data_IF_940317782855
#
_entry.id   IF_940317782855
#
_cell.length_a   1.000
_cell.length_b   1.000
_cell.length_c   1.000
_cell.angle_alpha   90.00
_cell.angle_beta   90.00
_cell.angle_gamma   90.00
#
_symmetry.space_group_name_H-M   'P 1'
#
loop_
_entity.id
_entity.type
_entity.pdbx_description
1 polymer ?
#
# COMPACT_ATOMS: atom_id res chain seq x y z
N UNK A 1 7.99 -31.12 1.78
CA UNK A 1 8.64 -30.08 1.23
C UNK A 1 8.65 -28.82 2.11
N UNK A 2 9.70 -28.81 2.77
CA UNK A 2 9.44 -27.97 4.37
C UNK A 2 9.24 -26.38 3.65
N UNK A 3 8.39 -26.00 4.29
CA UNK A 3 8.39 -24.51 3.85
C UNK A 3 9.12 -23.61 4.76
N UNK A 4 9.82 -22.89 4.14
CA UNK A 4 10.78 -21.98 4.88
C UNK A 4 9.99 -20.81 5.76
N UNK A 5 10.43 -19.99 6.36
CA UNK A 5 10.23 -18.61 6.94
C UNK A 5 10.55 -17.67 6.54
N UNK A 6 11.40 -17.78 5.26
CA UNK A 6 11.59 -17.15 4.27
C UNK A 6 10.16 -16.71 3.09
N UNK A 7 10.02 -18.36 2.57
CA UNK A 7 8.68 -18.54 1.92
C UNK A 7 7.21 -18.08 2.26
N UNK A 8 7.38 -18.16 3.81
CA UNK A 8 6.50 -17.70 4.74
C UNK A 8 6.30 -16.12 4.61
N UNK A 9 7.50 -15.45 4.41
CA UNK A 9 7.40 -14.47 3.90
C UNK A 9 6.83 -13.39 2.82
N UNK A 10 7.40 -14.30 1.91
CA UNK A 10 7.32 -14.30 0.63
C UNK A 10 5.77 -14.21 0.14
N UNK A 11 4.85 -15.66 0.88
CA UNK A 11 3.93 -16.17 1.13
C UNK A 11 2.89 -14.93 0.90
N UNK A 12 3.40 -14.59 2.53
CA UNK A 12 2.95 -13.02 3.78
C UNK A 12 2.66 -12.18 2.86
N UNK A 13 3.70 -12.13 1.94
CA UNK A 13 3.36 -10.69 0.99
C UNK A 13 2.31 -10.63 -0.05
N UNK A 14 2.09 -11.51 -1.08
CA UNK A 14 0.88 -11.11 -2.24
C UNK A 14 -0.15 -11.24 -1.59
N UNK A 15 -0.60 -9.99 -0.80
CA UNK A 15 -1.49 -9.06 -0.62
C UNK A 15 -2.02 -8.52 -2.42
N UNK A 16 -1.08 -8.72 -3.45
CA UNK A 16 -1.84 -7.56 -4.33
C UNK A 16 -1.20 -8.72 -5.59
N UNK A 17 -1.81 -8.81 -6.79
CA UNK A 17 -1.45 -9.70 -7.44
C UNK A 17 -1.00 -8.78 -9.03
N UNK A 18 -0.56 -8.66 -9.79
CA UNK A 18 -0.73 -8.31 -11.28
C UNK A 18 -1.17 -8.94 -12.08
N UNK A 19 -2.52 -8.35 -13.66
CA UNK A 19 -2.95 -8.89 -13.78
C UNK A 19 -3.14 -8.91 -15.22
N UNK A 20 -2.83 -9.53 -16.73
CA UNK A 20 -3.03 -8.89 -17.85
C UNK A 20 -4.56 -8.76 -18.15
N UNK A 21 -5.09 -7.87 -18.97
CA UNK A 21 -5.83 -7.25 -19.54
C UNK A 21 -6.30 -7.09 -20.46
N UNK A 22 -6.49 -7.47 -21.95
CA UNK A 22 -6.34 -6.97 -22.97
C UNK A 22 -5.52 -5.94 -23.42
N UNK A 23 -4.25 -6.31 -23.77
CA UNK A 23 -3.10 -6.06 -23.45
C UNK A 23 -2.66 -4.82 -22.45
N UNK A 24 -3.58 -4.59 -22.02
CA UNK A 24 -3.29 -3.28 -20.67
C UNK A 24 -2.80 -4.50 -18.88
N UNK A 25 -2.06 -3.92 -18.23
CA UNK A 25 -1.40 -4.25 -16.74
C UNK A 25 -1.78 -3.67 -15.75
N UNK A 26 -2.49 -4.39 -14.15
CA UNK A 26 -3.20 -4.06 -13.54
C UNK A 26 -2.80 -4.64 -12.49
N UNK A 27 -3.32 -4.18 -10.84
CA UNK A 27 -2.35 -4.39 -9.63
C UNK A 27 -4.17 -4.67 -8.81
N UNK A 28 -4.17 -5.75 -8.60
CA UNK A 28 -5.07 -5.90 -7.93
C UNK A 28 -4.82 -6.49 -6.26
N UNK A 29 -5.68 -5.71 -5.72
CA UNK A 29 -5.05 -5.85 -4.29
C UNK A 29 -6.22 -6.72 -2.96
N UNK A 30 -5.99 -7.46 -2.87
CA UNK A 30 -7.09 -7.84 -1.73
C UNK A 30 -6.65 -7.52 -0.42
N UNK A 31 -7.54 -7.00 0.27
CA UNK A 31 -7.68 -6.50 1.60
C UNK A 31 -8.32 -7.80 2.76
N UNK A 32 -9.30 -8.70 2.52
CA UNK A 32 -10.04 -9.88 2.65
C UNK A 32 -9.09 -10.94 2.93
N UNK A 33 -7.69 -10.79 2.64
CA UNK A 33 -6.48 -11.96 2.81
C UNK A 33 -6.61 -12.12 4.43
N UNK A 34 -6.42 -13.78 4.74
CA UNK A 34 -6.14 -14.30 5.80
C UNK A 34 -5.10 -13.45 5.93
N UNK A 35 -3.89 -13.27 5.39
CA UNK A 35 -2.78 -13.16 5.27
C UNK A 35 -2.94 -11.61 5.98
N UNK A 36 -3.08 -11.08 4.88
CA UNK A 36 -3.16 -9.43 5.06
C UNK A 36 -4.00 -8.94 6.37
N UNK A 37 -4.73 -10.14 7.11
CA UNK A 37 -5.21 -9.78 8.03
C UNK A 37 -4.13 -10.18 9.19
N UNK A 38 -3.64 -11.24 9.55
CA UNK A 38 -2.29 -11.50 10.26
C UNK A 38 -1.41 -10.51 10.34
N UNK A 39 -1.09 -10.08 9.22
CA UNK A 39 -0.06 -8.88 8.56
C UNK A 39 -0.23 -7.59 9.73
N UNK A 40 -1.78 -6.96 9.79
CA UNK A 40 -2.37 -5.72 9.98
C UNK A 40 -2.63 -6.09 11.87
N UNK A 41 -2.62 -7.34 11.90
CA UNK A 41 -2.29 -7.83 13.39
C UNK A 41 -1.49 -7.32 14.51
N UNK A 42 -0.24 -7.87 13.60
CA UNK A 42 1.10 -7.43 14.29
C UNK A 42 1.45 -6.18 14.65
N UNK A 43 1.05 -5.33 13.30
CA UNK A 43 1.42 -3.90 12.81
C UNK A 43 0.62 -3.16 14.15
N UNK A 44 -0.60 -3.60 14.32
CA UNK A 44 -1.50 -2.91 15.50
C UNK A 44 -1.21 -3.23 16.73
N UNK A 45 -0.60 -4.51 16.78
CA UNK A 45 0.21 -4.68 17.89
C UNK A 45 1.00 -4.00 18.70
N UNK A 46 2.09 -4.22 17.81
CA UNK A 46 3.41 -3.43 18.12
C UNK A 46 3.22 -1.68 17.80
N UNK A 47 2.44 -1.06 17.54
CA UNK A 47 2.32 0.23 17.57
C UNK A 47 1.47 0.51 18.76
N UNK A 48 0.68 -0.57 19.72
CA UNK A 48 -0.32 -0.50 20.30
C UNK A 48 0.18 0.44 22.05
N UNK A 49 1.97 0.28 22.38
CA UNK A 49 2.44 0.64 22.73
C UNK A 49 3.11 2.59 22.51
N UNK A 50 3.25 2.68 21.28
CA UNK A 50 3.52 4.05 21.05
C UNK A 50 3.01 5.00 20.76
N UNK A 51 1.44 4.22 19.85
CA UNK A 51 0.28 5.29 19.72
C UNK A 51 0.40 6.59 18.74
N UNK A 52 1.78 6.07 17.82
CA UNK A 52 1.72 6.91 16.59
C UNK A 52 1.13 7.33 15.57
N UNK A 53 0.29 5.99 15.39
CA UNK A 53 -0.76 6.22 13.98
C UNK A 53 -1.71 5.12 13.95
N UNK A 54 -3.31 6.11 13.98
CA UNK A 54 -4.18 5.40 14.37
C UNK A 54 -4.51 3.87 13.02
N UNK A 55 -3.92 2.76 13.20
CA UNK A 55 -3.76 2.02 12.15
C UNK A 55 -5.56 1.23 12.44
N UNK A 56 -5.70 1.17 11.35
CA UNK A 56 -7.84 0.15 11.19
C UNK A 56 -7.28 -1.39 10.90
N UNK A 57 -7.82 -2.23 11.52
CA UNK A 57 -7.56 -3.26 11.63
C UNK A 57 -8.64 -4.31 10.47
N UNK A 58 -9.67 -3.85 11.00
CA UNK A 58 -10.75 -3.69 9.43
C UNK A 58 -10.51 -3.91 8.22
N UNK A 59 -10.47 -4.83 7.80
CA UNK A 59 -10.09 -4.46 6.10
C UNK A 59 -10.69 -3.12 5.28
N UNK A 60 -11.95 -3.47 5.42
CA UNK A 60 -12.63 -2.48 4.34
C UNK A 60 -12.44 -1.14 5.00
N UNK A 61 -11.94 -0.74 6.47
CA UNK A 61 -11.33 0.61 6.61
C UNK A 61 -9.90 0.90 6.21
N UNK A 62 -9.26 -0.25 6.33
CA UNK A 62 -8.08 0.51 5.43
C UNK A 62 -8.19 0.03 3.77
N UNK A 63 -9.14 -0.46 3.40
CA UNK A 63 -9.38 -0.05 1.80
C UNK A 63 -10.42 1.33 1.43
N UNK A 64 -10.92 1.43 2.39
CA UNK A 64 -11.53 2.99 2.45
C UNK A 64 -10.26 3.96 2.49
N UNK A 65 -9.62 3.58 3.83
CA UNK A 65 -8.73 4.94 3.78
C UNK A 65 -7.34 4.99 2.47
N UNK A 66 -7.01 3.66 1.70
CA UNK A 66 -6.01 3.39 0.71
C UNK A 66 -6.49 4.25 -0.41
N UNK A 67 -8.06 4.47 -0.84
CA UNK A 67 -9.18 4.21 -2.09
C UNK A 67 -9.26 5.78 -1.74
N UNK A 68 -9.40 6.16 -0.92
CA UNK A 68 -9.42 7.99 -0.25
C UNK A 68 -8.39 8.93 -0.64
N UNK A 69 -7.20 7.98 -0.36
CA UNK A 69 -5.92 8.77 -0.63
C UNK A 69 -5.43 8.66 -1.46
N UNK A 70 -6.07 7.58 -2.24
CA UNK A 70 -5.38 8.18 -3.85
C UNK A 70 -6.67 8.88 -4.71
N UNK A 71 -7.52 9.15 -4.26
CA UNK A 71 -8.18 10.28 -4.92
C UNK A 71 -8.42 11.81 -4.06
N UNK A 72 -8.13 11.66 -2.90
CA UNK A 72 -8.01 13.43 -2.31
C UNK A 72 -6.90 13.59 -1.86
N UNK A 73 -5.74 13.02 -2.23
CA UNK A 73 -4.06 13.43 -1.55
C UNK A 73 -3.31 13.54 -3.45
N UNK A 74 -3.85 14.23 -4.40
CA UNK A 74 -3.10 14.53 -5.63
C UNK A 74 -1.85 14.91 -5.38
N UNK A 75 -1.51 16.34 -4.65
CA UNK A 75 -0.55 17.06 -4.32
C UNK A 75 0.77 15.90 -3.33
N UNK A 76 0.40 15.12 -2.59
CA UNK A 76 1.45 14.24 -2.11
C UNK A 76 2.66 13.39 -3.27
N UNK A 77 2.28 12.49 -4.21
CA UNK A 77 2.43 12.06 -4.78
C UNK A 77 1.98 11.62 -6.17
N UNK A 78 2.14 11.41 -7.04
CA UNK A 78 1.54 10.89 -7.92
C UNK A 78 1.16 9.75 -8.44
N UNK A 79 -0.46 9.55 -7.59
CA UNK A 79 -1.12 8.25 -7.70
C UNK A 79 -1.46 7.48 -8.73
N UNK A 80 -1.41 6.31 -8.22
CA UNK A 80 -1.57 5.47 -9.79
C UNK A 80 -3.26 5.69 -9.70
N UNK A 81 -4.07 5.50 -10.96
CA UNK A 81 -4.90 5.44 -11.19
C UNK A 81 -6.25 3.88 -10.67
N UNK A 82 -7.12 4.85 -10.06
CA UNK A 82 -8.15 3.72 -9.62
C UNK A 82 -9.19 3.58 -10.63
N UNK A 83 -9.07 1.88 -11.04
CA UNK A 83 -9.92 1.71 -11.82
C UNK A 83 -11.21 1.10 -11.37
N UNK A 84 -11.34 0.36 -10.15
CA UNK A 84 -12.23 -0.23 -9.54
C UNK A 84 -11.61 -0.28 -7.84
N UNK A 85 -13.06 -0.25 -7.01
CA UNK A 85 -13.04 -0.06 -5.80
C UNK A 85 -14.53 -1.37 -5.40
N UNK A 86 -14.34 -2.38 -5.02
CA UNK A 86 -15.30 -3.23 -4.74
C UNK A 86 -15.33 -3.56 -3.36
N UNK A 87 -16.14 -2.42 -2.89
CA UNK A 87 -16.61 -2.80 -0.97
C UNK A 87 -16.84 -4.07 -0.62
N UNK A 88 -17.78 -4.51 -1.72
CA UNK A 88 -18.82 -6.20 -1.17
C UNK A 88 -17.87 -7.19 -1.26
N UNK A 89 -16.37 -6.94 -2.34
CA UNK A 89 -15.26 -8.32 -2.12
C UNK A 89 -14.37 -7.37 -1.26
N UNK A 90 -13.82 -6.33 -0.90
CA UNK A 90 -13.25 -5.79 -0.21
C UNK A 90 -11.66 -5.54 -1.20
N UNK A 91 -11.69 -5.13 -2.41
CA UNK A 91 -10.82 -5.10 -3.64
C UNK A 91 -10.52 -3.79 -4.09
N UNK A 92 -9.40 -3.60 -4.36
CA UNK A 92 -8.98 -2.30 -4.99
C UNK A 92 -8.26 -2.79 -6.31
N UNK A 93 -8.50 -2.33 -7.29
CA UNK A 93 -8.04 -2.47 -8.72
C UNK A 93 -7.44 -1.16 -9.47
N UNK A 94 -6.15 -1.28 -9.72
CA UNK A 94 -5.53 0.02 -9.95
C UNK A 94 -4.37 -0.07 -11.20
N UNK A 95 -4.47 0.94 -11.83
CA UNK A 95 -2.90 1.01 -12.69
C UNK A 95 -1.80 0.15 -12.27
N UNK A 96 -1.16 -0.34 -13.12
CA UNK A 96 0.25 -1.03 -12.83
C UNK A 96 1.25 0.09 -13.51
N UNK A 97 1.94 0.80 -12.42
CA UNK A 97 3.36 1.64 -12.56
C UNK A 97 4.19 0.66 -13.13
N UNK A 98 5.06 1.01 -14.13
CA UNK A 98 6.03 0.14 -14.78
C UNK A 98 7.12 1.44 -14.59
N UNK A 99 7.29 1.75 -12.97
CA UNK A 99 8.70 2.75 -12.87
C UNK A 99 10.05 1.61 -12.42
N UNK A 100 10.72 2.39 -11.48
CA UNK A 100 12.15 2.03 -10.80
C UNK A 100 11.58 1.78 -9.19
N UNK A 101 12.12 1.02 -8.64
CA UNK A 101 12.35 0.43 -6.88
C UNK A 101 13.04 1.92 -6.49
N UNK A 102 12.47 2.77 -5.96
CA UNK A 102 13.59 3.40 -5.05
C UNK A 102 14.11 2.76 -4.02
N UNK A 103 15.27 2.94 -3.23
CA UNK A 103 15.85 2.23 -2.83
C UNK A 103 17.40 3.07 -2.31
N UNK A 104 18.24 2.83 -1.19
CA UNK A 104 19.31 3.33 -0.82
C UNK A 104 20.41 4.00 -1.95
N UNK A 105 20.51 3.42 -2.88
CA UNK A 105 21.41 3.43 -3.65
C UNK A 105 20.96 4.82 -4.65
N UNK A 106 19.68 4.82 -4.89
CA UNK A 106 19.35 6.14 -5.70
C UNK A 106 20.25 7.41 -5.61
N UNK A 107 20.43 7.94 -6.68
CA UNK A 107 21.01 9.61 -6.90
C UNK A 107 20.55 10.59 -5.58
N UNK A 108 21.13 10.87 -5.32
CA UNK A 108 20.91 12.45 -4.03
C UNK A 108 19.14 12.81 -4.31
N UNK A 109 19.47 13.02 -5.45
CA UNK A 109 18.37 14.27 -6.33
C UNK A 109 17.26 13.75 -6.01
N UNK A 110 17.11 12.49 -6.22
CA UNK A 110 16.06 11.53 -5.65
C UNK A 110 15.21 10.85 -4.35
N UNK A 111 16.08 11.18 -3.59
CA UNK A 111 15.91 11.40 -2.35
C UNK A 111 15.46 12.87 -1.93
N UNK A 112 15.69 13.88 -2.12
CA UNK A 112 15.20 14.87 -1.95
C UNK A 112 14.18 15.05 -2.33
N UNK A 113 14.11 14.60 -3.78
CA UNK A 113 12.63 15.14 -4.46
C UNK A 113 11.71 13.84 -3.65
N UNK A 114 11.57 12.81 -3.11
CA UNK A 114 10.72 11.99 -1.88
C UNK A 114 11.03 12.52 -0.95
N UNK A 115 12.03 13.18 -0.18
CA UNK A 115 11.54 13.99 0.91
C UNK A 115 10.70 15.18 1.17
N UNK A 116 11.03 15.81 -0.07
CA UNK A 116 10.03 17.10 -0.71
C UNK A 116 8.58 16.78 -0.47
N UNK A 117 8.36 15.66 -1.47
CA UNK A 117 7.07 14.98 -1.43
C UNK A 117 6.59 14.87 -0.08
N UNK A 118 6.74 14.27 0.72
CA UNK A 118 6.86 13.77 1.52
C UNK A 118 6.33 14.90 2.97
N UNK A 119 7.01 15.67 2.79
CA UNK A 119 6.69 16.96 3.29
C UNK A 119 5.26 17.79 2.94
N UNK A 120 5.08 17.86 1.74
CA UNK A 120 4.30 18.38 1.13
C UNK A 120 3.10 17.91 1.66
N UNK A 121 2.69 16.28 1.47
CA UNK A 121 2.23 15.77 1.90
C UNK A 121 1.71 15.28 3.30
N UNK A 122 2.29 15.61 3.89
CA UNK A 122 2.25 16.10 6.04
C UNK A 122 2.05 17.41 5.95
N UNK A 123 2.60 18.55 5.36
CA UNK A 123 1.48 19.77 5.10
C UNK A 123 0.34 19.45 5.15
N UNK A 124 -0.34 18.85 3.89
CA UNK A 124 -1.59 18.35 3.79
C UNK A 124 -2.51 17.81 4.22
N UNK A 125 -1.76 17.46 5.75
CA UNK A 125 -2.32 16.61 6.28
C UNK A 125 -2.47 15.11 6.10
N UNK A 126 -1.75 14.14 4.99
CA UNK A 126 -1.82 13.20 4.89
C UNK A 126 -0.68 12.69 5.56
N UNK A 127 -0.59 11.40 5.49
CA UNK A 127 0.32 10.79 5.97
C UNK A 127 0.72 8.99 5.25
N UNK A 128 1.77 8.60 4.63
CA UNK A 128 1.74 7.04 4.00
C UNK A 128 1.35 5.99 5.25
N UNK A 129 2.36 6.17 6.38
CA UNK A 129 1.78 5.26 7.52
C UNK A 129 2.44 3.98 7.39
N UNK A 130 3.67 3.44 6.05
CA UNK A 130 4.24 2.64 6.56
C UNK A 130 5.78 3.30 5.48
#
# INVERSE_FOLDING_TARGET
MKLTLFDLVEAISKQSRVVVVNGGIYVIKDYSSEIGLLKWYIVALSNLAVGIYPFKLEPIERLKREASFMRNAPSCFQNPSVLLVDYGRVKLVREFVKGETYGYSAPPSVHFEVGRNLGKCHESGWVLGD
#
